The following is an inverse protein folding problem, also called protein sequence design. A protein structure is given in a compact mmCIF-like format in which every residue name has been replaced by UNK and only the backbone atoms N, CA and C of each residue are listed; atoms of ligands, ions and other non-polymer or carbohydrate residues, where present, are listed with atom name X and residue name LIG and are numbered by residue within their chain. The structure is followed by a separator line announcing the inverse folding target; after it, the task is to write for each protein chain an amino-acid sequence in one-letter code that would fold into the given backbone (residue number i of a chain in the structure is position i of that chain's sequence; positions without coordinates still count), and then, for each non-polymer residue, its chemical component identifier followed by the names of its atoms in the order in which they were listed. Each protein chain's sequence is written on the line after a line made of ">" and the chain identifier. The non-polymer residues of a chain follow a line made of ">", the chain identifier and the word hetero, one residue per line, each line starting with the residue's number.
data_IF_754616540902
#
_entry.id   IF_754616540902
#
_cell.length_a   1.000
_cell.length_b   1.000
_cell.length_c   1.000
_cell.angle_alpha   90.00
_cell.angle_beta   90.00
_cell.angle_gamma   90.00
#
_symmetry.space_group_name_H-M   'P 1'
#
loop_
_entity.id
_entity.type
_entity.pdbx_description
1 polymer ?
#
# COMPACT_ATOMS: atom_id res chain seq x y z
N UNK A 1 -6.87 -15.37 -2.70
CA UNK A 1 -5.38 -14.83 -2.90
C UNK A 1 -5.13 -13.11 -2.63
N UNK A 2 -4.02 -12.74 -2.55
CA UNK A 2 -3.94 -11.41 -1.85
C UNK A 2 -4.76 -10.23 -2.78
N UNK A 3 -5.20 -10.25 -4.14
CA UNK A 3 -5.98 -9.80 -4.99
C UNK A 3 -7.27 -9.44 -4.53
N UNK A 4 -7.67 -10.63 -4.18
CA UNK A 4 -9.04 -11.09 -3.72
C UNK A 4 -9.44 -10.13 -2.19
N UNK A 5 -8.61 -10.07 -1.44
CA UNK A 5 -8.19 -9.58 0.07
C UNK A 5 -8.28 -7.69 -0.22
N UNK A 6 -7.50 -7.50 -0.92
CA UNK A 6 -7.13 -5.80 -1.53
C UNK A 6 -8.45 -5.63 -2.00
N UNK A 7 -9.27 -6.07 -2.71
CA UNK A 7 -10.92 -5.58 -3.48
C UNK A 7 -11.65 -6.05 -2.71
N UNK A 8 -12.00 -6.93 -1.53
CA UNK A 8 -12.91 -6.97 -0.53
C UNK A 8 -12.84 -5.95 0.10
N UNK A 9 -11.39 -5.32 0.56
CA UNK A 9 -11.29 -4.37 1.67
C UNK A 9 -11.38 -3.60 0.69
N UNK A 10 -11.22 -3.33 -0.45
CA UNK A 10 -11.48 -1.30 -1.24
C UNK A 10 -12.87 -1.41 -1.05
N UNK A 11 -13.75 -2.87 -1.39
CA UNK A 11 -14.95 -2.46 -1.59
C UNK A 11 -15.89 -2.22 -0.43
N UNK A 12 -15.43 -2.40 0.90
CA UNK A 12 -15.61 -2.49 2.38
C UNK A 12 -15.75 -1.40 2.62
N UNK A 13 -14.79 -0.43 2.77
CA UNK A 13 -14.13 0.57 2.90
C UNK A 13 -14.30 1.97 1.40
N UNK A 14 -15.17 1.67 0.57
CA UNK A 14 -15.26 2.47 -0.49
C UNK A 14 -15.67 4.01 -0.62
N UNK A 15 -16.13 4.24 0.81
CA UNK A 15 -16.16 5.35 1.38
C UNK A 15 -16.15 5.97 2.67
N UNK A 16 -15.03 5.26 3.15
CA UNK A 16 -14.42 5.23 4.16
C UNK A 16 -13.20 6.15 4.06
N UNK A 17 -13.39 7.47 4.50
CA UNK A 17 -12.19 9.09 4.24
C UNK A 17 -11.06 8.56 4.98
N UNK A 18 -11.53 7.77 6.27
CA UNK A 18 -10.45 7.69 6.81
C UNK A 18 -9.70 6.31 6.17
N UNK A 19 -9.79 5.47 6.04
CA UNK A 19 -9.62 4.04 5.51
C UNK A 19 -8.54 4.33 4.72
N UNK A 20 -8.00 5.50 3.32
CA UNK A 20 -7.21 5.48 2.81
C UNK A 20 -5.85 6.39 3.21
N UNK A 21 -5.78 6.95 4.20
CA UNK A 21 -4.89 7.35 5.26
C UNK A 21 -4.73 8.82 4.47
N UNK A 22 -5.42 9.49 4.26
CA UNK A 22 -5.25 10.59 3.11
C UNK A 22 -6.45 11.69 3.36
N UNK A 23 -7.53 10.96 4.26
CA UNK A 23 -8.83 11.61 4.16
C UNK A 23 -9.72 12.09 2.92
N UNK A 24 -9.63 11.17 1.86
CA UNK A 24 -10.00 10.94 0.82
C UNK A 24 -10.70 10.23 0.54
N UNK A 25 -11.56 9.48 0.54
CA UNK A 25 -12.22 8.40 0.41
C UNK A 25 -11.90 7.22 -1.02
N UNK A 26 -11.69 5.98 -0.82
CA UNK A 26 -11.37 4.94 -2.44
C UNK A 26 -12.19 5.18 -3.37
N UNK A 27 -14.01 5.42 -3.11
CA UNK A 27 -14.48 5.82 -4.39
C UNK A 27 -14.16 7.23 -5.14
N UNK A 28 -13.57 8.17 -4.08
CA UNK A 28 -13.43 9.30 -4.49
C UNK A 28 -12.13 9.43 -5.05
N UNK A 29 -11.15 8.78 -4.95
CA UNK A 29 -9.48 8.17 -5.51
C UNK A 29 -9.71 7.41 -6.64
N UNK A 30 -10.82 6.81 -6.84
CA UNK A 30 -11.14 5.97 -8.36
C UNK A 30 -11.36 6.72 -8.86
N UNK A 31 -12.68 7.97 -9.07
CA UNK A 31 -13.26 8.85 -9.48
C UNK A 31 -12.14 9.20 -10.66
N UNK A 32 -11.27 10.11 -9.34
CA UNK A 32 -10.36 10.64 -9.57
C UNK A 32 -9.00 10.05 -10.37
N UNK A 33 -9.15 9.19 -10.58
CA UNK A 33 -8.77 8.58 -11.47
C UNK A 33 -8.95 7.40 -12.74
N UNK A 34 -9.83 8.22 -13.52
CA UNK A 34 -11.04 7.62 -14.73
C UNK A 34 -11.42 6.71 -14.33
N UNK A 35 -11.66 5.90 -13.33
CA UNK A 35 -12.79 5.31 -13.21
C UNK A 35 -14.29 5.27 -12.76
N UNK A 36 -15.06 4.36 -12.99
CA UNK A 36 -16.33 4.67 -12.58
C UNK A 36 -16.33 4.64 -11.08
N UNK A 37 -15.68 4.32 -10.20
CA UNK A 37 -15.65 3.87 -8.74
C UNK A 37 -14.72 2.27 -8.74
N UNK A 38 -14.55 2.19 -6.78
CA UNK A 38 -13.75 0.94 -6.19
C UNK A 38 -14.08 -0.65 -7.34
N UNK A 39 -15.43 -0.43 -7.77
CA UNK A 39 -16.03 -1.60 -8.39
C UNK A 39 -15.61 -1.70 -9.69
N UNK A 40 -15.06 -0.73 -10.46
CA UNK A 40 -14.78 -0.86 -12.20
C UNK A 40 -12.85 -0.90 -11.93
N UNK A 41 -12.59 -0.45 -10.65
CA UNK A 41 -11.41 -0.35 -9.96
C UNK A 41 -10.83 -1.67 -10.13
N UNK A 42 -11.58 -2.15 -9.19
CA UNK A 42 -11.20 -3.66 -8.72
C UNK A 42 -11.04 -4.84 -10.28
N UNK A 43 -12.55 -4.75 -10.95
CA UNK A 43 -12.34 -5.43 -12.00
C UNK A 43 -11.26 -4.88 -13.18
N UNK A 44 -10.71 -4.13 -13.32
CA UNK A 44 -9.65 -3.64 -14.43
C UNK A 44 -8.26 -3.75 -14.15
N UNK A 45 -8.25 -3.43 -12.36
CA UNK A 45 -6.94 -3.37 -12.06
C UNK A 45 -6.39 -4.84 -11.27
N UNK A 46 -7.50 -4.41 -9.92
CA UNK A 46 -6.83 -5.51 -8.44
C UNK A 46 -6.92 -7.05 -9.10
N UNK A 47 -8.36 -7.54 -9.51
CA UNK A 47 -8.78 -9.02 -9.68
C UNK A 47 -8.02 -9.86 -10.79
N UNK A 48 -7.78 -8.81 -11.95
CA UNK A 48 -6.91 -9.46 -13.43
C UNK A 48 -5.75 -9.82 -12.93
N UNK A 49 -5.05 -11.33 -13.01
CA UNK A 49 -4.04 -11.40 -13.03
C UNK A 49 -3.00 -10.96 -13.49
N UNK A 50 -1.23 -11.00 -13.61
CA UNK A 50 -0.31 -10.16 -14.06
C UNK A 50 -0.91 -8.57 -14.40
N UNK A 51 -1.47 -8.50 -13.56
CA UNK A 51 -1.62 -6.53 -13.68
C UNK A 51 -0.63 -6.25 -12.31
N UNK A 52 0.26 -5.45 -12.06
CA UNK A 52 0.92 -4.95 -11.67
C UNK A 52 0.58 -3.99 -10.32
N UNK A 53 0.65 -4.22 -9.01
CA UNK A 53 -0.31 -3.68 -7.82
C UNK A 53 0.12 -2.32 -7.56
N UNK A 54 -0.45 -1.28 -8.19
CA UNK A 54 -0.32 -0.04 -8.14
C UNK A 54 -1.37 1.06 -7.50
N UNK A 55 -0.84 2.00 -7.63
CA UNK A 55 -1.88 3.56 -6.59
C UNK A 55 -2.48 2.40 -5.21
N UNK A 56 -3.78 2.38 -5.57
CA UNK A 56 -5.06 2.03 -4.06
C UNK A 56 -4.48 0.77 -3.91
N UNK A 57 -3.98 -0.50 -4.25
CA UNK A 57 -3.28 -1.76 -4.05
C UNK A 57 -2.53 -1.12 -3.02
N UNK A 58 -1.50 -0.34 -3.23
CA UNK A 58 -0.34 -0.44 -2.02
C UNK A 58 -0.75 0.44 -0.78
N UNK A 59 -1.74 0.94 -0.66
CA UNK A 59 -2.09 1.17 0.31
C UNK A 59 -3.70 0.39 0.79
N UNK A 60 -4.38 0.07 0.11
CA UNK A 60 -5.12 -0.97 0.64
C UNK A 60 -4.60 -2.71 0.97
N UNK A 61 -4.00 -3.39 0.40
CA UNK A 61 -3.55 -4.44 0.62
C UNK A 61 -2.39 -4.44 2.02
N UNK A 62 -1.50 -3.43 2.55
CA UNK A 62 -1.00 -3.20 3.52
C UNK A 62 -2.29 -3.43 4.81
N UNK A 63 -3.72 -2.22 4.44
CA UNK A 63 -4.38 -2.09 5.26
C UNK A 63 -5.38 -3.26 5.79
N UNK A 64 -5.45 -4.47 5.12
CA UNK A 64 -6.29 -5.52 4.49
C UNK A 64 -5.47 -6.31 5.51
N UNK A 65 -4.03 -6.51 5.54
CA UNK A 65 -2.88 -7.67 6.35
C UNK A 65 -3.03 -6.89 7.49
N UNK A 66 -3.04 -5.92 8.04
CA UNK A 66 -2.82 -5.18 9.01
C UNK A 66 -1.32 -5.24 9.31
N UNK A 67 -0.44 -4.82 8.14
CA UNK A 67 1.31 -4.88 8.31
C UNK A 67 1.64 -3.27 7.84
N UNK A 68 3.04 -2.90 8.41
CA UNK A 68 2.70 -1.97 7.71
C UNK A 68 4.11 -2.28 6.16
N UNK A 69 4.29 -1.60 5.45
CA UNK A 69 4.76 -1.70 4.03
C UNK A 69 5.69 -0.25 3.60
N UNK A 70 7.17 -0.57 3.64
CA UNK A 70 7.96 0.60 3.17
C UNK A 70 8.24 0.06 1.97
N UNK A 71 8.59 1.06 1.05
CA UNK A 71 8.86 0.74 -0.45
C UNK A 71 10.08 1.63 -0.56
N UNK A 72 11.15 1.41 -1.36
CA UNK A 72 12.11 2.04 -1.52
C UNK A 72 12.13 2.25 -3.27
N UNK A 73 11.77 3.57 -3.63
CA UNK A 73 11.85 3.28 -5.49
C UNK A 73 13.57 4.01 -5.66
N UNK A 74 13.97 2.91 -6.58
CA UNK A 74 15.18 3.08 -6.83
C UNK A 74 14.78 3.33 -8.72
N UNK A 75 14.37 4.76 -9.21
CA UNK A 75 14.60 5.12 -10.23
C UNK A 75 16.30 5.36 -10.78
N UNK A 76 16.28 5.73 -11.97
CA UNK A 76 17.51 5.80 -12.84
C UNK A 76 17.90 7.18 -12.28
N UNK A 77 17.43 7.66 -11.91
CA UNK A 77 17.68 9.66 -11.94
C UNK A 77 18.51 9.31 -10.70
N UNK A 78 19.76 10.25 -11.04
CA UNK A 78 21.05 10.43 -10.46
C UNK A 78 20.30 11.52 -9.13
N UNK A 79 19.25 11.02 -7.91
CA UNK A 79 19.19 11.33 -6.49
C UNK A 79 20.34 10.98 -5.52
N UNK A 80 21.24 11.67 -5.02
CA UNK A 80 21.56 11.32 -3.85
C UNK A 80 21.69 10.45 -2.18
N UNK A 81 20.04 10.41 -2.66
CA UNK A 81 19.14 9.78 -1.49
C UNK A 81 18.15 9.17 -2.21
N UNK A 82 18.03 7.68 -2.11
CA UNK A 82 16.85 7.07 -1.94
C UNK A 82 15.52 7.55 -1.56
N UNK A 83 14.12 7.97 -1.88
CA UNK A 83 12.78 7.97 -1.52
C UNK A 83 12.49 6.79 -1.46
N UNK A 84 11.56 6.78 0.49
CA UNK A 84 11.06 5.70 0.69
C UNK A 84 9.69 6.08 0.92
N UNK A 85 8.55 5.57 1.18
CA UNK A 85 7.30 5.36 1.01
C UNK A 85 6.81 4.56 1.72
N UNK A 86 5.77 4.89 2.91
CA UNK A 86 5.56 3.87 3.81
C UNK A 86 3.93 3.55 3.48
N UNK A 87 3.71 2.83 3.98
CA UNK A 87 1.76 2.56 3.76
C UNK A 87 1.38 1.55 4.97
N UNK A 88 -0.04 1.64 5.25
CA UNK A 88 -0.28 0.77 6.69
C UNK A 88 -0.28 1.95 7.72
N UNK A 89 -1.33 2.23 8.33
CA UNK A 89 -1.25 2.76 9.91
C UNK A 89 -1.97 2.08 10.63
N UNK A 90 -1.39 1.66 12.07
CA UNK A 90 -2.12 1.53 12.79
C UNK A 90 -0.89 2.62 13.57
N UNK A 91 -1.34 3.29 14.84
CA UNK A 91 -0.50 4.11 15.70
C UNK A 91 0.83 3.81 15.67
N UNK A 92 1.56 4.95 15.23
CA UNK A 92 2.76 5.02 16.06
C UNK A 92 3.21 3.98 17.33
N UNK A 93 3.87 3.06 17.44
CA UNK A 93 3.90 2.14 18.99
C UNK A 93 3.87 3.11 19.89
N UNK A 94 3.10 3.61 20.73
CA UNK A 94 3.23 4.20 22.00
C UNK A 94 4.19 3.74 22.37
N UNK A 95 5.21 4.58 22.82
CA UNK A 95 6.37 4.45 23.71
C UNK A 95 6.08 3.70 24.95
N UNK A 96 6.52 2.30 24.64
CA UNK A 96 5.15 1.68 26.04
C UNK A 96 5.12 0.38 25.73
N UNK A 97 6.53 -0.56 26.62
CA UNK A 97 6.76 -2.02 26.78
C UNK A 97 5.61 -2.92 26.50
N UNK A 98 4.60 -2.97 25.76
CA UNK A 98 3.77 -3.59 25.34
C UNK A 98 2.97 -3.86 24.26
N UNK A 99 2.76 -2.58 23.46
CA UNK A 99 2.36 -2.87 22.01
C UNK A 99 3.27 -3.63 20.78
N UNK A 100 2.40 -4.20 21.04
CA UNK A 100 2.85 -5.86 19.67
C UNK A 100 2.77 -4.68 18.27
N UNK A 101 3.91 -4.13 17.97
CA UNK A 101 4.28 -3.35 16.90
C UNK A 101 3.77 -3.94 15.34
N UNK A 102 3.08 -3.46 14.76
CA UNK A 102 2.73 -3.91 13.64
C UNK A 102 3.74 -4.54 12.74
N UNK A 103 3.48 -5.85 12.12
CA UNK A 103 4.70 -6.51 11.20
C UNK A 103 5.27 -5.93 10.20
N UNK A 104 7.12 -5.41 9.75
CA UNK A 104 7.52 -4.23 9.03
C UNK A 104 8.30 -4.92 7.85
N UNK A 105 7.25 -4.62 6.51
CA UNK A 105 7.86 -5.71 5.44
C UNK A 105 8.16 -4.22 4.79
N UNK A 106 9.49 -4.80 3.81
CA UNK A 106 10.18 -3.59 3.15
C UNK A 106 10.70 -4.18 1.45
N UNK A 107 10.11 -3.38 0.52
CA UNK A 107 10.57 -3.33 -0.30
C UNK A 107 11.36 -2.77 -1.64
N UNK A 108 12.17 -3.31 -2.48
CA UNK A 108 12.55 -1.77 -3.39
C UNK A 108 11.80 -2.45 -4.39
N UNK A 109 11.12 -1.26 -5.37
CA UNK A 109 10.92 -0.69 -6.37
C UNK A 109 11.53 -0.41 -7.60
N UNK A 110 11.96 -1.04 -8.30
CA UNK A 110 12.02 -0.73 -9.44
C UNK A 110 10.89 -0.62 -10.65
N UNK A 111 11.00 0.13 -11.97
CA UNK A 111 10.19 -0.34 -13.54
C UNK A 111 9.77 -1.54 -13.53
N UNK A 112 8.45 -2.13 -13.31
CA UNK A 112 7.64 -3.19 -13.27
C UNK A 112 8.78 -4.98 -12.52
N UNK A 113 9.46 -4.34 -11.41
CA UNK A 113 10.10 -5.25 -10.19
C UNK A 113 9.84 -4.79 -8.64
N UNK A 114 8.89 -6.07 -7.64
CA UNK A 114 9.25 -5.38 -6.43
C UNK A 114 10.06 -6.63 -5.90
N UNK A 115 11.13 -6.30 -4.92
CA UNK A 115 12.24 -7.35 -4.38
C UNK A 115 12.09 -7.14 -2.84
N UNK A 116 12.27 -8.09 -2.25
CA UNK A 116 12.48 -8.10 -0.46
C UNK A 116 13.37 -7.20 -0.24
N UNK A 117 13.37 -6.35 0.73
CA UNK A 117 14.83 -5.71 1.63
C UNK A 117 14.70 -6.11 2.86
N UNK A 118 16.07 -6.93 3.18
CA UNK A 118 16.20 -6.87 4.83
C UNK A 118 17.01 -6.36 5.25
N UNK A 119 16.59 -5.45 6.38
CA UNK A 119 17.71 -3.99 6.59
C UNK A 119 18.57 -5.10 8.03
N UNK A 120 20.42 -4.71 7.56
CA UNK A 120 20.80 -4.89 8.81
C UNK A 120 20.49 -4.84 9.84
N UNK A 121 20.99 -5.32 10.36
CA UNK A 121 21.50 -5.21 12.07
C UNK A 121 21.97 -3.87 11.83
N UNK A 122 21.92 -2.70 12.38
CA UNK A 122 22.76 -2.11 13.57
C UNK A 122 22.87 -2.37 14.10
N UNK A 123 24.64 -2.40 14.29
CA UNK A 123 25.32 -3.04 15.19
C UNK A 123 25.60 -1.50 16.39
#
# INVERSE_FOLDING_TARGET
>A
GLRRVTAGHLSVHAADDEASGCGISYETLCVAQDYAGVEDFCQRVVLPEGTEGESLVMSALPAALGIRLRIAFLDRQAASEVPFCDYGGGEEPAVGHGATALPEVHVQLRPGHYDLLYPGRTR
#
